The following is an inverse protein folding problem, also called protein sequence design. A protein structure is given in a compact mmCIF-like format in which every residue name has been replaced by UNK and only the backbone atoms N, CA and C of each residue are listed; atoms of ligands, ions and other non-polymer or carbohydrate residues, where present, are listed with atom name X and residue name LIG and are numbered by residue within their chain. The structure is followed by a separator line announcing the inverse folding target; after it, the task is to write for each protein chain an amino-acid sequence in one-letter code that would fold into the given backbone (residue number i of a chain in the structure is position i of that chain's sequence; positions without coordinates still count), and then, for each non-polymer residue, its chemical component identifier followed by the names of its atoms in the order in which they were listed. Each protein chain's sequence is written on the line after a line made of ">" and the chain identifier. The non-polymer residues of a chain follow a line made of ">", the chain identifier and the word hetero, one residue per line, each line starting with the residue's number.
data_IF_700481644660
#
_entry.id   IF_700481644660
#
_cell.length_a   1.000
_cell.length_b   1.000
_cell.length_c   1.000
_cell.angle_alpha   90.00
_cell.angle_beta   90.00
_cell.angle_gamma   90.00
#
_symmetry.space_group_name_H-M   'P 1'
#
loop_
_entity.id
_entity.type
_entity.pdbx_description
1 polymer ?
#
# COMPACT_ATOMS: atom_id res chain seq x y z
N UNK A 1 13.38 0.43 -25.89
CA UNK A 1 12.15 -0.28 -25.50
C UNK A 1 11.62 0.12 -23.79
N UNK A 2 10.89 1.59 -23.58
CA UNK A 2 10.69 1.14 -22.16
C UNK A 2 9.72 -0.10 -21.81
N UNK A 3 10.04 -1.16 -20.93
CA UNK A 3 9.21 -1.97 -20.63
C UNK A 3 8.07 -1.40 -19.31
N UNK A 4 6.80 -1.93 -20.00
CA UNK A 4 5.80 -1.43 -18.93
C UNK A 4 5.95 -1.88 -18.14
N UNK A 5 5.85 -1.93 -16.41
CA UNK A 5 5.69 -1.79 -15.50
C UNK A 5 4.82 -3.34 -15.49
N UNK A 6 4.48 -4.73 -14.95
CA UNK A 6 3.81 -5.86 -14.61
C UNK A 6 3.02 -5.12 -13.97
N UNK A 7 1.11 -5.49 -14.10
CA UNK A 7 0.18 -5.00 -13.65
C UNK A 7 0.16 -5.34 -12.23
N UNK A 8 0.51 -6.65 -11.89
CA UNK A 8 1.06 -6.60 -10.07
C UNK A 8 1.97 -5.16 -9.25
N UNK A 9 3.19 -4.49 -10.03
CA UNK A 9 4.01 -3.79 -9.67
C UNK A 9 2.67 -2.35 -9.68
N UNK A 10 2.28 -2.19 -10.63
CA UNK A 10 1.19 -1.29 -11.07
C UNK A 10 0.32 -0.70 -9.94
N UNK A 11 -0.66 -2.02 -9.87
CA UNK A 11 -1.15 -2.54 -8.40
C UNK A 11 -1.09 -1.89 -7.31
N UNK A 12 -0.08 -2.70 -7.12
CA UNK A 12 0.36 -2.34 -5.93
C UNK A 12 1.06 -1.20 -5.35
N UNK A 13 1.82 -0.20 -6.36
CA UNK A 13 2.20 0.98 -6.25
C UNK A 13 0.88 2.46 -6.11
N UNK A 14 -0.12 2.24 -7.24
CA UNK A 14 -1.38 2.68 -6.82
C UNK A 14 -2.14 2.40 -5.48
N UNK A 15 -2.35 1.59 -5.09
CA UNK A 15 -2.91 0.63 -3.45
C UNK A 15 -1.75 1.57 -2.70
N UNK A 16 -0.67 0.99 -2.43
CA UNK A 16 0.16 2.26 -1.46
C UNK A 16 -0.07 3.32 -1.68
N UNK A 17 0.26 4.42 -2.90
CA UNK A 17 0.01 5.52 -2.39
C UNK A 17 -1.65 6.64 -1.93
N UNK A 18 -3.01 5.40 -2.39
CA UNK A 18 -4.13 5.56 -1.48
C UNK A 18 -3.73 5.26 -0.41
N UNK A 19 -3.31 4.54 0.31
CA UNK A 19 -3.61 3.98 1.59
C UNK A 19 -2.34 4.51 2.29
N UNK A 20 -1.37 4.88 2.09
CA UNK A 20 -0.15 5.97 2.59
C UNK A 20 -1.09 7.29 3.08
N UNK A 21 -1.64 7.48 2.40
CA UNK A 21 -2.60 9.13 2.90
C UNK A 21 -3.61 8.88 3.49
N UNK A 22 -4.59 7.90 4.24
CA UNK A 22 -5.56 7.81 4.12
C UNK A 22 -5.82 7.89 5.89
N UNK A 23 -6.09 8.56 6.28
CA UNK A 23 -6.42 8.74 7.58
C UNK A 23 -6.80 8.13 8.60
N UNK A 24 -7.46 7.28 8.16
CA UNK A 24 -7.99 6.11 8.59
C UNK A 24 -7.14 4.77 9.05
N UNK A 25 -5.82 4.69 8.48
CA UNK A 25 -5.09 4.07 8.61
C UNK A 25 -3.80 4.55 9.80
N UNK A 26 -4.09 4.80 11.10
CA UNK A 26 -3.33 5.26 12.10
C UNK A 26 -1.60 4.84 12.23
N UNK A 27 -0.80 5.53 12.02
CA UNK A 27 0.28 4.67 12.55
C UNK A 27 0.59 3.82 14.05
N UNK A 28 1.00 2.93 14.59
CA UNK A 28 1.57 2.18 15.51
C UNK A 28 2.61 2.11 15.77
N UNK A 29 3.03 2.26 17.04
CA UNK A 29 4.30 1.85 17.87
C UNK A 29 4.55 0.47 18.57
N UNK A 30 5.34 -0.10 18.75
CA UNK A 30 5.39 -1.39 19.79
C UNK A 30 5.15 -1.15 20.93
N UNK A 31 5.25 0.22 21.82
CA UNK A 31 4.79 0.94 23.23
C UNK A 31 3.86 1.15 22.91
N UNK A 32 3.11 1.65 21.74
CA UNK A 32 1.49 1.93 21.67
C UNK A 32 0.89 0.63 22.23
N UNK A 33 1.15 -0.85 21.83
CA UNK A 33 0.80 -2.07 21.50
C UNK A 33 1.06 -2.93 22.87
N UNK A 34 1.82 -2.88 22.73
CA UNK A 34 2.69 -3.94 24.93
C UNK A 34 2.50 -2.19 25.61
N UNK A 35 2.64 -1.09 25.56
CA UNK A 35 3.06 -0.34 26.70
C UNK A 35 3.64 0.33 26.70
N UNK A 36 4.28 0.72 27.85
CA UNK A 36 5.53 1.47 28.30
C UNK A 36 6.26 1.28 28.27
N UNK A 37 6.36 -0.01 29.61
CA UNK A 37 7.63 -1.06 29.51
C UNK A 37 7.88 -2.02 28.35
N UNK A 38 7.59 -1.80 27.28
CA UNK A 38 7.90 -2.58 25.94
C UNK A 38 9.76 -2.41 25.72
N UNK A 39 9.93 -1.17 25.97
CA UNK A 39 11.43 -0.69 25.66
C UNK A 39 12.09 -1.33 26.56
N UNK A 40 11.83 -2.03 27.37
CA UNK A 40 12.91 -2.63 28.51
C UNK A 40 13.01 -4.01 27.83
N UNK A 41 12.32 -4.85 27.23
CA UNK A 41 12.15 -6.10 27.22
C UNK A 41 11.93 -6.52 25.85
N UNK A 42 11.78 -5.70 24.69
CA UNK A 42 11.63 -5.72 23.19
C UNK A 42 12.70 -5.12 22.73
N UNK A 43 13.64 -5.37 21.40
CA UNK A 43 14.22 -5.01 21.00
C UNK A 43 14.12 -4.60 19.30
N UNK A 44 14.58 -3.89 18.37
CA UNK A 44 13.81 -4.19 16.83
C UNK A 44 15.21 -4.76 16.53
N UNK A 45 15.31 -5.50 15.61
CA UNK A 45 16.39 -6.46 14.51
C UNK A 45 17.27 -5.20 13.80
N UNK A 46 16.14 -4.25 13.16
CA UNK A 46 16.70 -2.97 12.59
C UNK A 46 17.55 -1.66 13.27
N UNK A 47 17.99 -1.89 14.60
CA UNK A 47 18.08 -1.31 15.67
C UNK A 47 17.81 0.31 15.90
N UNK A 48 16.33 0.13 15.15
CA UNK A 48 15.20 1.14 15.60
C UNK A 48 14.73 1.56 16.86
N UNK A 49 14.27 2.59 17.28
CA UNK A 49 13.23 2.63 18.70
C UNK A 49 12.19 1.90 18.37
N UNK A 50 12.26 0.98 19.56
CA UNK A 50 10.42 0.75 19.63
C UNK A 50 9.01 1.31 19.73
N UNK A 51 9.73 2.82 20.03
CA UNK A 51 8.59 3.44 20.06
C UNK A 51 8.57 4.33 18.53
N UNK A 52 9.57 4.03 17.48
CA UNK A 52 9.36 4.25 16.26
C UNK A 52 8.25 3.93 15.92
N UNK A 53 7.29 4.67 14.97
CA UNK A 53 6.13 3.89 14.12
C UNK A 53 5.73 3.38 12.71
N UNK A 54 5.06 1.95 13.23
CA UNK A 54 4.64 1.40 11.59
C UNK A 54 3.81 1.76 11.36
N UNK A 55 4.16 2.21 9.69
CA UNK A 55 3.04 3.09 9.24
C UNK A 55 1.39 2.23 8.92
N UNK A 56 0.05 2.71 9.04
CA UNK A 56 -0.71 1.68 9.63
C UNK A 56 -1.04 0.70 8.18
N UNK A 57 -1.16 0.88 7.22
CA UNK A 57 -0.70 0.23 5.78
C UNK A 57 -0.40 -1.36 5.63
N UNK A 58 0.84 -0.92 7.03
CA UNK A 58 1.61 -2.40 7.53
C UNK A 58 1.21 -2.83 8.61
N UNK A 59 0.20 -2.57 9.10
CA UNK A 59 -0.70 -3.36 10.37
C UNK A 59 -1.42 -4.68 9.75
N UNK A 60 -1.85 -5.43 10.54
CA UNK A 60 -2.82 -6.58 10.24
C UNK A 60 -4.37 -6.07 10.16
N UNK A 61 -4.88 -4.83 10.54
CA UNK A 61 -5.72 -4.09 11.00
C UNK A 61 -6.03 -3.25 9.57
N UNK A 62 -4.75 -2.65 9.27
CA UNK A 62 -4.58 -2.62 7.87
C UNK A 62 -4.58 -2.89 6.82
N UNK A 63 -4.01 -4.11 7.05
CA UNK A 63 -4.31 -4.94 5.27
C UNK A 63 -5.61 -5.37 5.35
N UNK A 64 -6.09 -5.99 6.72
CA UNK A 64 -7.79 -6.99 6.87
C UNK A 64 -8.50 -5.55 6.28
N UNK A 65 -8.77 -4.45 6.60
CA UNK A 65 -10.02 -3.37 6.59
C UNK A 65 -9.71 -2.55 5.61
N UNK A 66 -8.34 -2.10 4.80
CA UNK A 66 -8.11 -1.49 3.79
C UNK A 66 -7.80 -1.86 2.64
N UNK A 67 -6.69 -2.73 2.93
CA UNK A 67 -5.93 -3.13 1.75
C UNK A 67 -6.71 -4.33 1.25
N UNK A 68 -7.34 -5.28 1.44
CA UNK A 68 -8.13 -6.43 0.74
C UNK A 68 -9.46 -6.18 0.56
N UNK A 69 -9.61 -4.56 0.91
CA UNK A 69 -10.57 -4.15 0.73
C UNK A 69 -11.09 -3.80 -0.61
N UNK A 70 -9.64 -3.04 -0.90
CA UNK A 70 -9.42 -2.00 -2.16
C UNK A 70 -8.99 -2.75 -3.38
N UNK A 71 -8.20 -3.91 -3.28
CA UNK A 71 -7.42 -4.84 -3.97
C UNK A 71 -8.19 -5.16 -5.47
N UNK A 72 -9.31 -5.46 -5.39
CA UNK A 72 -10.25 -6.03 -6.59
C UNK A 72 -10.79 -5.00 -7.23
N UNK A 73 -11.13 -3.62 -6.82
CA UNK A 73 -11.49 -2.38 -7.39
C UNK A 73 -10.41 -1.87 -8.15
N UNK A 74 -9.13 -1.77 -7.51
CA UNK A 74 -8.01 -1.25 -7.86
C UNK A 74 -7.63 -1.55 -9.44
N UNK A 75 -7.34 -3.18 -8.81
CA UNK A 75 -7.44 -4.01 -10.00
C UNK A 75 -7.88 -3.43 -11.48
N UNK A 76 -8.83 -3.86 -11.00
CA UNK A 76 -10.30 -3.27 -11.95
C UNK A 76 -10.17 -2.39 -13.19
N UNK A 77 -9.85 -1.45 -12.16
CA UNK A 77 -9.67 0.30 -12.67
C UNK A 77 -8.39 0.27 -13.47
N UNK A 78 -7.38 -0.51 -12.93
CA UNK A 78 -6.00 -0.13 -14.15
C UNK A 78 -6.51 -1.28 -15.07
N UNK A 79 -7.23 -2.47 -14.90
CA UNK A 79 -7.21 -3.10 -15.98
C UNK A 79 -7.60 -2.28 -17.33
N UNK A 80 -9.18 -2.21 -16.87
CA UNK A 80 -9.57 -0.97 -17.96
C UNK A 80 -8.67 0.35 -18.17
N UNK A 81 -8.22 1.16 -17.37
CA UNK A 81 -6.97 1.93 -17.70
C UNK A 81 -6.41 1.60 -18.97
N UNK A 82 -5.53 0.43 -19.22
CA UNK A 82 -4.85 -0.39 -19.82
C UNK A 82 -5.76 -0.93 -21.19
N UNK A 83 -6.59 -0.99 -21.19
CA UNK A 83 -7.23 -1.45 -22.14
C UNK A 83 -7.69 0.06 -23.12
N UNK A 84 -8.78 0.93 -22.39
CA UNK A 84 -8.74 1.90 -22.55
C UNK A 84 -7.58 2.64 -23.82
N UNK A 85 -6.58 2.58 -22.73
CA UNK A 85 -4.94 3.00 -23.61
C UNK A 85 -4.63 2.27 -24.87
N UNK A 86 -4.48 1.24 -24.76
CA UNK A 86 -5.14 0.11 -26.01
C UNK A 86 -5.52 0.70 -27.38
N UNK A 87 -7.06 0.86 -27.24
CA UNK A 87 -8.03 1.49 -27.93
C UNK A 87 -7.39 2.76 -28.75
N UNK A 88 -7.15 3.37 -27.92
CA UNK A 88 -6.82 5.38 -28.35
C UNK A 88 -5.84 5.26 -29.34
N UNK A 89 -4.91 4.09 -29.65
CA UNK A 89 -3.86 4.24 -30.33
C UNK A 89 -4.22 3.85 -31.55
N UNK A 90 -5.37 3.72 -32.36
CA UNK A 90 -6.00 2.87 -33.35
C UNK A 90 -7.14 3.55 -34.11
N UNK A 91 -7.22 4.68 -33.30
CA UNK A 91 -8.35 5.69 -33.84
C UNK A 91 -7.42 7.02 -34.80
N UNK A 92 -6.38 7.05 -34.40
CA UNK A 92 -5.73 8.42 -35.53
C UNK A 92 -5.34 8.13 -36.81
N UNK A 93 -5.97 8.02 -37.60
CA UNK A 93 -5.20 7.73 -39.36
C UNK A 93 -6.48 7.34 -39.94
N UNK A 94 -6.90 8.33 -40.48
CA UNK A 94 -7.92 8.56 -41.85
C UNK A 94 -7.28 9.77 -42.21
#
# INVERSE_FOLDING_TARGET
>A
MIGQQPLSTRVYGRLKRLLEHDDNLKPVSLSDLGGPQSELVFSRKSGKPVSEDVPGLYTPDGYWKSFNGQIDSVTTALHEDDALGAGGRHGAGG
#
